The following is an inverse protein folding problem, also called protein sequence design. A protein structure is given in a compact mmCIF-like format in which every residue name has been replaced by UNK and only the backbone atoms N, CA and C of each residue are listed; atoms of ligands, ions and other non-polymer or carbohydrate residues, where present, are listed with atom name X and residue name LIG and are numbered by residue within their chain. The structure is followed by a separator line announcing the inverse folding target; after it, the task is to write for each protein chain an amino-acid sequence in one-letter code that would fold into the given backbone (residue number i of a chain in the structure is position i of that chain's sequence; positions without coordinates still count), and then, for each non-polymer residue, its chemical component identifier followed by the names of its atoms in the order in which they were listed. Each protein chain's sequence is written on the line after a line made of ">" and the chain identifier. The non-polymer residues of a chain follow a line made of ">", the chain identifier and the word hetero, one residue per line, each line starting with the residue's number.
data_IF_005931188915
#
_entry.id   IF_005931188915
#
_cell.length_a   1.000
_cell.length_b   1.000
_cell.length_c   1.000
_cell.angle_alpha   90.00
_cell.angle_beta   90.00
_cell.angle_gamma   90.00
#
_symmetry.space_group_name_H-M   'P 1'
#
loop_
_entity.id
_entity.type
_entity.pdbx_description
1 polymer ?
#
# COMPACT_ATOMS: atom_id res chain seq x y z
N UNK A 1 82.72 6.85 -4.55
CA UNK A 1 82.17 7.59 -5.58
C UNK A 1 82.90 6.96 -7.05
N UNK A 2 81.93 6.97 -8.31
CA UNK A 2 82.03 6.35 -9.27
C UNK A 2 81.90 5.20 -8.88
N UNK A 3 80.61 3.98 -10.12
CA UNK A 3 79.86 5.00 -11.34
C UNK A 3 78.99 3.76 -11.67
N UNK A 4 77.49 3.96 -12.13
CA UNK A 4 76.99 3.92 -12.94
C UNK A 4 77.31 2.64 -13.76
N UNK A 5 75.90 1.93 -14.02
CA UNK A 5 76.26 1.65 -15.62
C UNK A 5 76.40 -0.04 -15.31
N UNK A 6 75.58 -0.79 -14.91
CA UNK A 6 75.40 -2.26 -16.21
C UNK A 6 74.28 -2.61 -16.18
N UNK A 7 72.91 -2.54 -16.82
CA UNK A 7 72.43 -3.26 -18.12
C UNK A 7 71.20 -3.94 -16.88
N UNK A 8 69.97 -3.15 -17.47
CA UNK A 8 69.20 -3.43 -18.95
C UNK A 8 69.31 -5.55 -18.98
N UNK A 9 68.23 -6.05 -18.28
CA UNK A 9 67.58 -7.30 -19.08
C UNK A 9 66.35 -6.85 -18.32
N UNK A 10 64.89 -6.89 -19.12
CA UNK A 10 64.69 -8.10 -19.63
C UNK A 10 63.68 -8.39 -19.32
N UNK A 11 62.49 -8.55 -18.71
CA UNK A 11 61.39 -8.52 -19.68
C UNK A 11 59.97 -7.54 -19.07
N UNK A 12 59.53 -6.68 -19.50
CA UNK A 12 58.04 -7.35 -19.81
C UNK A 12 57.49 -7.98 -19.26
N UNK A 13 56.44 -7.61 -18.37
CA UNK A 13 55.20 -8.09 -18.57
C UNK A 13 54.30 -7.30 -18.50
N UNK A 14 53.38 -7.47 -20.09
CA UNK A 14 52.45 -6.98 -19.82
C UNK A 14 51.30 -7.12 -20.04
N UNK A 15 49.55 -7.05 -19.97
CA UNK A 15 49.09 -7.68 -18.49
C UNK A 15 47.84 -8.64 -19.73
N UNK A 16 47.50 -9.66 -18.48
CA UNK A 16 46.53 -10.51 -18.72
C UNK A 16 45.45 -10.54 -17.65
N UNK A 17 45.83 -9.37 -17.24
CA UNK A 17 44.14 -8.64 -16.19
C UNK A 17 43.75 -7.82 -16.90
N UNK A 18 42.88 -7.91 -18.08
CA UNK A 18 41.53 -8.02 -17.89
C UNK A 18 40.27 -7.27 -17.39
N UNK A 19 40.55 -6.51 -18.82
CA UNK A 19 38.95 -6.63 -19.36
C UNK A 19 37.60 -6.28 -18.71
N UNK A 20 37.66 -5.90 -17.15
CA UNK A 20 36.26 -5.99 -16.27
C UNK A 20 35.63 -4.83 -15.57
N UNK A 21 37.04 -3.65 -15.48
CA UNK A 21 36.84 -2.83 -14.92
C UNK A 21 36.08 -1.91 -14.86
N UNK A 22 35.44 -2.00 -15.67
CA UNK A 22 34.36 -1.10 -16.80
C UNK A 22 33.06 -1.32 -16.76
N UNK A 23 32.57 -2.18 -16.18
CA UNK A 23 31.03 -3.07 -17.00
C UNK A 23 30.17 -2.86 -15.85
N UNK A 24 30.58 -2.61 -14.39
CA UNK A 24 29.83 -2.63 -13.20
C UNK A 24 28.73 -1.28 -12.72
N UNK A 25 29.09 -0.09 -12.77
CA UNK A 25 28.49 0.58 -12.57
C UNK A 25 27.34 1.30 -13.67
N UNK A 26 27.85 1.10 -14.81
CA UNK A 26 26.35 1.68 -16.26
C UNK A 26 25.34 0.21 -15.57
N UNK A 27 25.71 -1.15 -15.48
CA UNK A 27 24.89 -2.01 -15.03
C UNK A 27 23.99 -2.02 -14.21
N UNK A 28 24.84 -1.50 -12.59
CA UNK A 28 23.86 -1.31 -11.51
C UNK A 28 22.97 -0.12 -11.53
N UNK A 29 23.33 0.99 -12.24
CA UNK A 29 22.36 2.10 -12.89
C UNK A 29 21.32 1.81 -13.34
N UNK A 30 21.48 1.28 -14.39
CA UNK A 30 20.23 0.78 -15.29
C UNK A 30 19.85 -0.59 -14.93
N UNK A 31 20.17 -1.20 -13.55
CA UNK A 31 19.15 -2.18 -12.95
C UNK A 31 18.51 -1.13 -12.19
N UNK A 32 18.88 -0.10 -11.75
CA UNK A 32 18.11 0.59 -10.22
C UNK A 32 17.35 1.60 -11.55
N UNK A 33 17.18 1.78 -12.51
CA UNK A 33 16.03 2.37 -13.12
C UNK A 33 15.13 1.89 -13.54
N UNK A 34 15.01 0.13 -13.32
CA UNK A 34 14.06 -0.57 -14.03
C UNK A 34 13.15 -0.70 -12.60
N UNK A 35 14.05 -0.65 -11.73
CA UNK A 35 12.93 -0.91 -10.19
C UNK A 35 11.78 0.51 -9.74
N UNK A 36 12.42 0.97 -10.43
CA UNK A 36 11.51 2.75 -10.10
C UNK A 36 10.53 2.68 -11.29
N UNK A 37 9.81 1.56 -12.02
CA UNK A 37 9.45 1.98 -13.03
C UNK A 37 8.02 0.83 -12.80
N UNK A 38 8.34 0.13 -11.37
CA UNK A 38 7.48 -1.39 -11.73
C UNK A 38 5.96 -1.23 -11.40
N UNK A 39 5.45 -0.08 -10.70
CA UNK A 39 4.17 0.39 -10.32
C UNK A 39 3.35 1.19 -11.20
N UNK A 40 2.77 0.83 -11.88
CA UNK A 40 1.56 1.91 -12.55
C UNK A 40 0.43 0.95 -12.39
N UNK A 41 -0.35 1.93 -11.43
CA UNK A 41 -1.48 1.56 -10.15
C UNK A 41 -2.60 1.68 -11.98
N UNK A 42 -3.11 0.61 -11.88
CA UNK A 42 -4.55 0.75 -12.91
C UNK A 42 -5.61 1.44 -11.96
N UNK A 43 -6.22 2.13 -12.77
CA UNK A 43 -7.53 2.38 -12.19
C UNK A 43 -8.33 1.28 -11.93
N UNK A 44 -8.48 0.27 -10.75
CA UNK A 44 -9.86 -0.28 -10.11
C UNK A 44 -10.94 0.02 -9.75
N UNK A 45 -11.85 -0.33 -9.93
CA UNK A 45 -13.21 0.21 -9.06
C UNK A 45 -13.46 -0.63 -7.97
N UNK A 46 -14.08 -0.30 -6.94
CA UNK A 46 -14.68 -1.09 -6.08
C UNK A 46 -14.87 -2.31 -6.81
N UNK A 47 -15.21 -3.60 -6.27
CA UNK A 47 -15.73 -4.49 -6.48
C UNK A 47 -17.75 -4.19 -5.69
N UNK A 48 -17.45 -3.49 -4.73
CA UNK A 48 -18.41 -3.13 -3.65
C UNK A 48 -19.11 -1.72 -4.52
N UNK A 49 -20.45 -1.51 -4.86
CA UNK A 49 -21.35 -0.27 -5.10
C UNK A 49 -21.15 0.44 -3.94
N UNK A 50 -20.92 1.64 -4.99
CA UNK A 50 -20.40 2.66 -3.51
C UNK A 50 -21.80 3.31 -2.60
N UNK A 51 -23.09 3.00 -2.61
CA UNK A 51 -23.44 3.24 -1.73
C UNK A 51 -23.59 1.76 -1.24
N UNK A 52 -24.17 0.83 -1.09
CA UNK A 52 -24.17 -0.43 -0.45
C UNK A 52 -22.30 0.30 0.46
N UNK A 53 -21.28 0.24 -0.22
CA UNK A 53 -19.87 0.29 0.72
C UNK A 53 -20.23 1.61 1.59
N UNK A 54 -20.83 2.70 1.52
CA UNK A 54 -21.17 3.65 2.24
C UNK A 54 -21.95 3.71 3.44
N UNK A 55 -22.95 2.78 3.25
CA UNK A 55 -23.95 1.94 4.85
C UNK A 55 -22.85 1.36 5.24
N UNK A 56 -22.38 0.01 4.53
CA UNK A 56 -21.33 -0.61 5.15
C UNK A 56 -20.38 0.00 6.32
N UNK A 57 -19.72 1.01 5.80
CA UNK A 57 -18.62 1.73 6.43
C UNK A 57 -18.89 2.68 7.08
N UNK A 58 -20.45 3.27 7.34
CA UNK A 58 -21.04 3.70 8.56
C UNK A 58 -21.59 2.89 9.59
N UNK A 59 -21.67 1.77 9.24
CA UNK A 59 -21.75 0.87 10.87
C UNK A 59 -20.52 0.50 11.26
N UNK A 60 -19.45 0.35 10.05
CA UNK A 60 -17.83 -0.18 10.83
C UNK A 60 -17.62 0.83 11.65
N UNK A 61 -18.05 2.27 11.43
CA UNK A 61 -18.08 3.68 12.12
C UNK A 61 -18.40 3.45 13.48
N UNK A 62 -19.71 3.11 13.57
CA UNK A 62 -20.62 2.66 15.01
C UNK A 62 -20.12 1.87 15.80
N UNK A 63 -19.60 0.67 15.09
CA UNK A 63 -18.85 -0.47 16.09
C UNK A 63 -17.58 -0.12 16.32
N UNK A 64 -16.70 0.32 15.41
CA UNK A 64 -15.46 1.23 16.44
C UNK A 64 -15.75 2.13 17.54
N UNK A 65 -16.93 3.08 17.62
CA UNK A 65 -17.02 3.83 18.49
C UNK A 65 -17.39 3.32 19.91
N UNK A 66 -18.26 2.23 19.47
CA UNK A 66 -18.97 1.32 20.19
C UNK A 66 -17.69 1.06 21.41
N UNK A 67 -16.50 0.20 20.75
CA UNK A 67 -16.03 -0.73 21.66
C UNK A 67 -14.44 0.24 22.30
N UNK A 68 -14.64 1.29 21.64
CA UNK A 68 -13.68 2.96 21.67
C UNK A 68 -13.07 2.60 23.42
N UNK A 69 -14.06 2.43 24.28
CA UNK A 69 -13.47 2.25 25.90
C UNK A 69 -13.16 1.14 26.36
N UNK A 70 -13.36 0.11 25.19
CA UNK A 70 -12.58 -1.53 25.57
C UNK A 70 -11.27 -1.70 25.37
N UNK A 71 -10.82 -2.62 25.83
CA UNK A 71 -8.83 -2.54 25.62
C UNK A 71 -8.40 -4.36 25.71
N UNK A 72 -7.13 -4.32 24.72
CA UNK A 72 -6.84 -6.00 24.48
C UNK A 72 -7.93 -6.51 23.86
N UNK A 73 -7.60 -8.02 24.29
CA UNK A 73 -8.44 -9.03 23.61
C UNK A 73 -10.08 -9.02 23.69
N UNK A 74 -10.24 -8.04 24.93
CA UNK A 74 -12.21 -8.27 24.74
C UNK A 74 -12.02 -6.84 23.72
N UNK A 75 -11.56 -5.75 23.55
CA UNK A 75 -12.09 -5.13 22.20
C UNK A 75 -11.74 -5.60 21.03
N UNK A 76 -10.56 -6.82 21.00
CA UNK A 76 -10.43 -7.22 19.55
C UNK A 76 -11.42 -8.59 19.39
N UNK A 77 -12.03 -9.24 20.21
CA UNK A 77 -12.93 -9.82 20.69
C UNK A 77 -14.08 -9.60 19.68
N UNK A 78 -14.60 -8.47 20.72
CA UNK A 78 -15.55 -7.48 19.98
C UNK A 78 -16.01 -7.17 18.50
N UNK A 79 -14.88 -6.46 18.21
CA UNK A 79 -14.52 -5.81 16.80
C UNK A 79 -14.75 -7.25 16.16
N UNK A 80 -14.29 -8.09 16.02
CA UNK A 80 -14.21 -9.36 15.30
C UNK A 80 -15.82 -10.35 15.25
N UNK A 81 -16.70 -10.01 16.53
CA UNK A 81 -18.50 -10.08 16.71
C UNK A 81 -18.73 -9.22 15.82
N UNK A 82 -18.57 -7.96 15.72
CA UNK A 82 -19.38 -6.31 14.80
C UNK A 82 -19.35 -6.89 13.39
N UNK A 83 -18.09 -7.43 13.20
CA UNK A 83 -17.56 -7.10 11.58
C UNK A 83 -18.34 -8.34 11.30
N UNK A 84 -18.31 -9.60 11.72
CA UNK A 84 -19.13 -10.69 11.33
C UNK A 84 -20.80 -10.55 11.28
N UNK A 85 -21.24 -9.66 11.96
CA UNK A 85 -22.23 -9.21 12.09
C UNK A 85 -22.76 -8.27 10.95
N UNK A 86 -22.08 -6.83 10.88
CA UNK A 86 -21.75 -6.08 9.51
C UNK A 86 -21.55 -6.87 7.99
N UNK A 87 -20.64 -7.51 8.14
CA UNK A 87 -20.62 -8.51 6.75
C UNK A 87 -22.22 -8.93 6.90
N UNK A 88 -22.58 -9.95 7.59
CA UNK A 88 -24.23 -10.49 7.80
C UNK A 88 -25.19 -9.71 7.15
N UNK A 89 -25.39 -8.66 7.61
CA UNK A 89 -26.33 -7.71 7.38
C UNK A 89 -26.08 -7.02 6.04
N UNK A 90 -25.49 -6.76 5.66
CA UNK A 90 -24.92 -6.22 4.18
C UNK A 90 -24.78 -7.26 3.28
N UNK A 91 -24.43 -8.69 3.57
CA UNK A 91 -24.14 -9.36 2.62
C UNK A 91 -23.25 -9.21 1.97
N UNK A 92 -21.81 -9.19 2.74
CA UNK A 92 -21.02 -9.00 2.02
C UNK A 92 -20.07 -10.39 1.85
N UNK A 93 -19.19 -10.40 0.71
CA UNK A 93 -18.26 -11.40 0.05
C UNK A 93 -16.70 -10.69 0.91
N UNK A 94 -16.00 -11.50 1.05
CA UNK A 94 -15.28 -10.94 1.74
C UNK A 94 -14.20 -11.15 0.79
N UNK A 95 -14.00 -11.58 -0.31
CA UNK A 95 -13.02 -11.36 -1.20
C UNK A 95 -13.45 -10.10 -2.30
N UNK A 96 -14.46 -9.58 -2.19
CA UNK A 96 -15.00 -8.05 -2.68
C UNK A 96 -15.00 -7.18 -2.21
N UNK A 97 -15.07 -7.06 -0.44
CA UNK A 97 -14.78 -6.14 0.66
C UNK A 97 -12.93 -6.14 0.47
N UNK A 98 -12.35 -7.36 0.43
CA UNK A 98 -11.13 -7.12 0.43
C UNK A 98 -10.06 -6.30 -0.79
N UNK A 99 -10.94 -6.72 -1.93
CA UNK A 99 -10.68 -5.60 -3.29
C UNK A 99 -10.61 -4.14 -3.28
N UNK A 100 -12.56 -4.24 -2.55
CA UNK A 100 -12.94 -3.08 -2.34
C UNK A 100 -11.40 -2.10 -1.67
N UNK A 101 -11.32 -2.73 -0.18
CA UNK A 101 -10.03 -1.82 0.43
C UNK A 101 -8.90 -1.59 -0.35
N UNK A 102 -8.19 -2.93 -1.13
CA UNK A 102 -7.14 -2.25 -2.07
C UNK A 102 -7.55 -1.63 -3.20
N UNK A 103 -8.69 -1.57 -3.09
CA UNK A 103 -9.14 -0.51 -4.56
C UNK A 103 -8.76 1.04 -3.77
N UNK A 104 -9.32 1.40 -2.34
CA UNK A 104 -9.53 2.31 -1.74
C UNK A 104 -8.33 2.91 -1.03
N UNK A 105 -7.28 2.36 -1.25
CA UNK A 105 -5.84 2.21 -0.37
C UNK A 105 -5.21 2.51 -2.01
N UNK A 106 -5.42 2.64 -2.89
CA UNK A 106 -4.69 2.91 -4.19
C UNK A 106 -4.92 3.93 -4.97
N UNK A 107 -6.67 4.89 -4.76
CA UNK A 107 -6.73 6.20 -4.80
C UNK A 107 -7.50 6.79 -3.92
N UNK A 108 -5.92 7.74 -3.89
CA UNK A 108 -6.56 8.41 -2.51
C UNK A 108 -7.98 9.93 -2.87
N UNK A 109 -7.76 10.02 -4.14
CA UNK A 109 -9.31 10.97 -4.24
C UNK A 109 -10.10 10.63 -4.48
N UNK A 110 -10.45 9.17 -4.90
CA UNK A 110 -11.40 8.54 -4.54
C UNK A 110 -12.02 8.25 -3.31
N UNK A 111 -10.51 7.89 -2.51
CA UNK A 111 -11.16 7.82 -0.96
C UNK A 111 -11.73 8.66 0.07
N UNK A 112 -11.19 10.40 -0.18
CA UNK A 112 -11.29 11.34 0.35
C UNK A 112 -13.06 11.77 -0.54
N UNK A 113 -13.67 11.27 -1.82
CA UNK A 113 -14.63 12.07 -2.27
C UNK A 113 -15.73 10.84 -1.44
N UNK A 114 -15.51 9.59 -0.90
CA UNK A 114 -15.98 8.78 -0.25
C UNK A 114 -16.49 8.95 0.64
N UNK A 115 -15.60 9.57 1.76
CA UNK A 115 -15.91 10.29 3.11
C UNK A 115 -16.89 11.04 3.45
N UNK A 116 -16.62 11.94 2.14
CA UNK A 116 -17.57 13.61 2.04
C UNK A 116 -19.11 12.66 2.07
N UNK A 117 -19.20 11.68 1.24
CA UNK A 117 -20.49 11.06 1.41
C UNK A 117 -20.80 10.23 2.49
N UNK A 118 -20.34 9.46 3.17
CA UNK A 118 -20.04 9.01 4.32
C UNK A 118 -20.99 9.88 5.97
N UNK A 119 -20.27 11.09 5.53
CA UNK A 119 -20.52 12.00 6.38
C UNK A 119 -21.39 12.99 6.03
N UNK A 120 -22.17 13.03 4.75
CA UNK A 120 -23.47 13.41 4.61
C UNK A 120 -24.35 12.67 4.80
N UNK A 121 -24.30 11.02 4.55
CA UNK A 121 -25.67 10.30 5.14
C UNK A 121 -25.60 10.00 6.35
N UNK A 122 -24.29 10.37 7.10
CA UNK A 122 -24.23 10.02 8.71
C UNK A 122 -25.47 11.11 9.29
N UNK A 123 -25.07 12.45 8.37
CA UNK A 123 -26.12 13.37 9.63
C UNK A 123 -27.16 13.49 8.85
N UNK A 124 -27.48 13.00 7.60
CA UNK A 124 -29.25 12.53 7.08
C UNK A 124 -29.64 12.01 8.11
N UNK A 125 -29.08 10.58 8.72
CA UNK A 125 -29.61 10.02 9.54
C UNK A 125 -29.66 10.30 11.02
N UNK A 126 -28.97 11.00 11.14
CA UNK A 126 -29.18 11.75 12.48
C UNK A 126 -30.59 12.65 12.54
N UNK A 127 -30.82 13.86 11.08
CA UNK A 127 -32.25 14.47 10.99
C UNK A 127 -33.58 13.48 11.21
N UNK A 128 -33.07 12.58 10.08
CA UNK A 128 -34.17 11.80 9.82
C UNK A 128 -34.79 10.94 11.72
N UNK A 129 -33.75 10.64 12.59
CA UNK A 129 -34.12 10.54 13.88
C UNK A 129 -34.71 11.33 14.73
N UNK A 130 -34.46 12.52 14.67
CA UNK A 130 -35.01 13.64 15.41
C UNK A 130 -36.37 13.52 14.82
N UNK A 131 -37.00 14.07 13.71
CA UNK A 131 -38.08 13.47 13.22
C UNK A 131 -39.54 12.42 13.68
N UNK A 132 -39.04 11.68 14.32
CA UNK A 132 -39.65 10.17 14.98
C UNK A 132 -40.23 10.37 16.00
#
# INVERSE_FOLDING_TARGET
>A
MKDKEKRQTRRVLYPVQAAYAGLGLPALAFLLLFVLNACQPKPAHPAIDEDKLVEVLIDVHVAEAAVQALRGATKDSMLNVYYGQIGEIHGLDMQEFETTMETLRNDPKYLEALYSKIMSEMERQEVKKEEE
#
